data_IF_397974567478
#
_entry.id   IF_397974567478
#
_cell.length_a   1.000
_cell.length_b   1.000
_cell.length_c   1.000
_cell.angle_alpha   90.00
_cell.angle_beta   90.00
_cell.angle_gamma   90.00
#
_symmetry.space_group_name_H-M   'P 1'
#
loop_
_entity.id
_entity.type
_entity.pdbx_description
1 polymer ?
#
# COMPACT_ATOMS: atom_id res chain seq x y z
N UNK A 1 1.36 30.77 -19.25
CA UNK A 1 1.68 30.33 -17.61
C UNK A 1 1.54 28.84 -17.20
N UNK A 2 2.66 28.75 -16.30
CA UNK A 2 2.75 27.81 -16.07
C UNK A 2 1.75 27.84 -14.48
N UNK A 3 0.61 26.78 -14.62
CA UNK A 3 0.02 26.36 -12.87
C UNK A 3 1.64 25.32 -12.32
N UNK A 4 1.45 26.26 -11.19
CA UNK A 4 1.95 25.41 -10.21
C UNK A 4 1.21 24.56 -9.58
N UNK A 5 1.77 22.79 -10.15
CA UNK A 5 0.87 21.89 -9.53
C UNK A 5 0.78 21.87 -7.94
N UNK A 6 -0.07 21.41 -7.62
CA UNK A 6 -0.59 21.63 -6.00
C UNK A 6 -0.39 20.10 -5.65
N UNK A 7 0.11 19.78 -4.38
CA UNK A 7 -0.10 18.11 -3.45
C UNK A 7 -1.22 17.86 -3.65
N UNK A 8 -1.27 16.53 -4.07
CA UNK A 8 -2.63 16.24 -4.36
C UNK A 8 -3.52 15.38 -2.90
N UNK A 9 -2.65 15.56 -1.88
CA UNK A 9 -3.26 15.14 -0.98
C UNK A 9 -3.15 16.28 -0.20
N UNK A 10 -2.48 17.59 0.55
CA UNK A 10 -3.29 18.35 1.59
C UNK A 10 -3.56 19.47 0.17
N UNK A 11 -3.58 19.63 -1.10
CA UNK A 11 -4.37 20.71 -2.09
C UNK A 11 -3.64 22.42 -1.24
N UNK A 12 -2.30 22.43 -0.73
CA UNK A 12 -1.84 23.37 -0.25
C UNK A 12 -0.50 23.85 -0.45
N UNK A 13 0.44 22.91 -0.91
CA UNK A 13 2.01 23.26 -1.25
C UNK A 13 2.10 22.56 -2.49
N UNK A 14 2.76 23.47 -3.11
CA UNK A 14 3.49 22.90 -4.40
C UNK A 14 4.02 21.45 -4.41
N UNK A 15 3.41 20.40 -5.82
CA UNK A 15 3.90 19.52 -5.40
C UNK A 15 5.44 18.96 -6.31
N UNK A 16 6.57 18.75 -5.67
CA UNK A 16 7.80 18.14 -5.82
C UNK A 16 8.20 17.02 -6.51
N UNK A 17 7.18 15.91 -5.86
CA UNK A 17 7.88 14.42 -5.92
C UNK A 17 6.67 13.81 -6.82
N UNK A 18 6.88 12.77 -7.95
CA UNK A 18 5.50 11.48 -8.02
C UNK A 18 5.93 10.82 -7.68
N UNK A 19 4.85 10.18 -7.38
CA UNK A 19 4.70 8.46 -6.48
C UNK A 19 4.66 7.64 -7.29
N UNK A 20 5.77 6.58 -7.17
CA UNK A 20 6.27 5.61 -8.53
C UNK A 20 5.08 4.48 -8.13
N UNK A 21 4.11 4.72 -7.02
CA UNK A 21 2.98 3.28 -7.35
C UNK A 21 1.82 3.55 -7.60
N UNK A 22 1.32 4.77 -7.29
CA UNK A 22 -0.34 5.53 -8.05
C UNK A 22 0.05 6.69 -8.69
N UNK A 23 1.33 7.11 -9.39
CA UNK A 23 1.70 8.15 -10.11
C UNK A 23 1.30 9.46 -9.51
N UNK A 24 0.55 9.93 -8.01
CA UNK A 24 0.54 10.91 -7.22
C UNK A 24 1.63 11.99 -7.35
N UNK A 25 1.29 13.34 -7.82
CA UNK A 25 2.23 14.45 -7.88
C UNK A 25 2.00 15.11 -6.29
N UNK A 26 2.90 14.76 -5.30
CA UNK A 26 2.75 15.14 -4.10
C UNK A 26 4.00 16.28 -3.82
N UNK A 27 3.97 17.13 -2.21
CA UNK A 27 4.83 17.78 -1.66
C UNK A 27 5.67 16.59 -0.93
N UNK A 28 7.24 17.29 -0.82
CA UNK A 28 7.78 16.58 0.21
C UNK A 28 7.46 16.16 1.73
N UNK A 29 6.41 16.73 2.69
CA UNK A 29 5.92 16.41 3.73
C UNK A 29 4.92 15.56 2.92
N UNK A 30 4.90 14.83 2.31
CA UNK A 30 3.76 13.85 1.58
C UNK A 30 4.36 12.63 0.95
N UNK A 31 5.87 12.67 0.50
CA UNK A 31 6.54 11.56 0.25
C UNK A 31 7.31 10.93 1.22
N UNK A 32 7.41 9.69 1.11
CA UNK A 32 8.47 9.04 1.70
C UNK A 32 9.74 9.00 0.59
N UNK A 33 11.10 9.32 1.20
CA UNK A 33 11.89 9.67 -0.14
C UNK A 33 12.63 8.02 0.24
N UNK A 34 12.67 7.92 1.02
CA UNK A 34 13.23 5.83 0.90
C UNK A 34 12.45 5.29 0.40
N UNK A 35 11.12 5.02 0.29
CA UNK A 35 10.47 4.20 -0.46
C UNK A 35 10.08 4.55 -1.78
N UNK A 36 10.03 6.34 -1.86
CA UNK A 36 9.99 6.68 -3.28
C UNK A 36 9.04 6.73 -4.08
N UNK A 37 7.70 6.56 -2.16
CA UNK A 37 5.97 6.55 -2.81
C UNK A 37 5.12 7.67 -1.80
N UNK A 38 3.81 8.19 -2.12
CA UNK A 38 3.69 8.93 -1.60
C UNK A 38 3.13 8.25 0.05
N UNK A 39 2.94 9.24 1.20
CA UNK A 39 2.49 8.45 2.50
C UNK A 39 1.21 7.99 2.56
N UNK A 40 0.59 7.95 1.49
CA UNK A 40 -0.84 7.32 1.10
C UNK A 40 -0.43 5.74 1.10
N UNK A 41 0.23 6.00 -0.11
CA UNK A 41 0.86 4.17 -0.65
C UNK A 41 1.15 3.88 1.03
N UNK A 42 2.46 4.19 1.56
CA UNK A 42 2.82 3.84 2.62
C UNK A 42 2.16 3.04 3.63
N UNK A 43 0.95 4.01 3.78
CA UNK A 43 -0.11 3.35 4.66
C UNK A 43 -1.02 1.85 4.53
N UNK A 44 -1.05 1.98 3.13
CA UNK A 44 -1.63 0.89 2.25
C UNK A 44 -0.63 -0.27 1.74
N UNK A 45 0.48 -0.73 1.81
CA UNK A 45 1.67 -1.42 1.60
C UNK A 45 0.97 -2.80 2.23
N UNK A 46 1.07 -3.61 1.34
CA UNK A 46 1.33 -5.33 1.82
C UNK A 46 2.11 -5.11 2.97
N UNK A 47 1.82 -5.68 4.56
CA UNK A 47 2.19 -5.64 5.58
C UNK A 47 3.46 -7.06 5.62
N UNK A 48 2.67 -7.97 4.56
CA UNK A 48 4.08 -8.97 4.29
C UNK A 48 5.13 -8.86 3.38
N UNK A 49 4.26 -8.37 2.21
CA UNK A 49 6.16 -7.97 1.65
C UNK A 49 6.71 -6.46 1.55
N UNK A 50 5.67 -5.71 1.62
CA UNK A 50 6.21 -4.19 1.54
C UNK A 50 6.46 -3.55 0.47
N UNK A 51 5.68 -3.93 -0.32
CA UNK A 51 6.44 -3.01 -1.90
C UNK A 51 5.23 -3.46 -2.85
N UNK A 52 4.15 -4.13 -2.20
CA UNK A 52 2.71 -3.81 -3.59
C UNK A 52 1.71 -3.26 -2.60
N UNK A 53 1.10 -2.55 -2.91
CA UNK A 53 -0.49 -1.98 -2.52
C UNK A 53 -0.95 -3.28 -2.12
N UNK A 54 -1.72 -3.01 -1.09
CA UNK A 54 -2.68 -4.28 -0.40
C UNK A 54 -4.10 -3.89 -1.14
N UNK A 55 -4.55 -5.60 -1.66
CA UNK A 55 -6.28 -5.73 -1.76
C UNK A 55 -7.00 -5.68 -1.07
N UNK A 56 -6.85 -6.08 0.49
CA UNK A 56 -7.56 -6.21 1.21
C UNK A 56 -6.58 -6.63 2.71
N UNK A 57 -7.65 -7.25 3.53
CA UNK A 57 -6.78 -8.20 4.38
C UNK A 57 -6.82 -9.23 5.03
N UNK A 58 -5.81 -10.01 5.45
CA UNK A 58 -6.59 -10.91 6.10
C UNK A 58 -7.09 -11.03 6.97
N UNK A 59 -7.92 -12.34 7.16
CA UNK A 59 -8.92 -12.75 7.88
C UNK A 59 -8.67 -13.39 9.23
N UNK A 60 -7.51 -13.76 8.86
CA UNK A 60 -7.39 -14.58 10.59
C UNK A 60 -6.27 -13.16 11.73
N UNK A 61 -5.53 -12.24 10.79
CA UNK A 61 -4.40 -11.92 11.76
C UNK A 61 -4.76 -10.43 11.18
N UNK A 62 -5.87 -9.82 10.46
CA UNK A 62 -6.19 -8.49 10.10
C UNK A 62 -5.00 -7.65 9.23
N UNK A 63 -3.67 -8.21 9.00
CA UNK A 63 -2.78 -7.80 7.93
C UNK A 63 -3.10 -7.27 6.85
N UNK A 64 -3.18 -6.19 5.95
CA UNK A 64 -3.13 -5.99 4.89
C UNK A 64 -2.27 -6.63 3.54
N UNK A 65 -2.78 -7.28 2.50
CA UNK A 65 -2.48 -8.36 1.85
C UNK A 65 -2.70 -7.76 0.61
N UNK A 66 -1.47 -7.88 -0.34
CA UNK A 66 -1.72 -7.75 -1.77
C UNK A 66 -2.06 -9.66 -2.27
N UNK A 67 -2.15 -9.20 -3.51
CA UNK A 67 -2.75 -10.73 -4.50
C UNK A 67 -1.61 -12.10 -4.52
N UNK A 68 -0.33 -11.17 -4.34
CA UNK A 68 0.72 -12.37 -4.15
C UNK A 68 1.33 -13.18 -2.84
N UNK A 69 0.69 -12.16 -1.78
CA UNK A 69 0.94 -12.66 -0.25
C UNK A 69 -0.33 -13.02 0.44
N UNK A 70 -1.57 -13.79 0.32
CA UNK A 70 -2.43 -14.11 0.14
C UNK A 70 -3.50 -15.10 -0.61
N UNK A 71 -3.64 -16.01 -0.37
CA UNK A 71 -4.76 -16.95 -0.91
C UNK A 71 -6.24 -16.60 -0.28
N UNK A 72 -7.11 -16.99 -1.36
CA UNK A 72 -8.73 -17.14 -1.39
C UNK A 72 -8.84 -18.23 -0.86
N UNK A 73 -9.94 -17.67 0.63
CA UNK A 73 -10.64 -18.85 1.44
C UNK A 73 -12.42 -18.61 1.59
N UNK A 74 -12.72 -18.87 0.23
CA UNK A 74 -14.07 -18.50 0.00
C UNK A 74 -13.91 -17.09 -0.64
N UNK A 75 -14.80 -15.90 0.51
CA UNK A 75 -14.76 -14.72 0.16
C UNK A 75 -13.92 -13.96 1.19
N UNK A 76 -13.27 -14.70 1.82
CA UNK A 76 -12.24 -14.02 2.43
C UNK A 76 -10.31 -14.40 1.99
N UNK A 77 -9.61 -13.37 2.40
CA UNK A 77 -7.89 -13.39 2.06
C UNK A 77 -7.77 -13.91 3.19
N UNK A 78 -6.67 -14.99 2.94
CA UNK A 78 -5.83 -15.37 4.02
C UNK A 78 -4.65 -15.26 3.52
N UNK A 79 -3.59 -14.64 4.71
CA UNK A 79 -2.04 -14.32 4.24
C UNK A 79 -1.18 -15.41 4.07
N UNK A 80 -0.13 -15.64 3.42
CA UNK A 80 0.29 -16.60 3.30
C UNK A 80 1.00 -17.46 4.75
N UNK A 81 1.32 -17.01 5.79
CA UNK A 81 1.92 -16.91 6.82
C UNK A 81 0.59 -17.83 7.60
N UNK A 82 -0.57 -16.93 7.34
CA UNK A 82 -1.48 -18.20 8.11
C UNK A 82 -1.76 -19.23 7.47
N UNK A 83 -1.90 -19.42 6.18
CA UNK A 83 -2.21 -20.34 5.62
C UNK A 83 -1.46 -21.55 5.81
N UNK A 84 -0.23 -20.97 5.61
CA UNK A 84 0.77 -22.31 6.36
C UNK A 84 0.63 -23.34 7.64
N UNK A 85 -0.16 -21.95 8.43
CA UNK A 85 -0.01 -22.71 9.98
C UNK A 85 -1.37 -23.46 9.75
N UNK A 86 -2.69 -23.32 8.78
CA UNK A 86 -4.17 -23.96 9.22
C UNK A 86 -3.46 -25.29 8.11
N UNK A 87 -3.08 -25.48 7.22
CA UNK A 87 -2.58 -26.51 6.75
C UNK A 87 -1.40 -27.78 7.96
N UNK A 88 -1.37 -27.07 8.85
CA UNK A 88 -0.58 -27.96 9.90
C UNK A 88 -1.28 -28.84 10.64
N UNK A 89 -2.76 -28.21 10.61
CA UNK A 89 -3.73 -29.13 12.02
C UNK A 89 -4.69 -30.13 11.09
N UNK A 90 -4.19 -30.25 9.73
CA UNK A 90 -5.50 -31.42 8.66
C UNK A 90 -4.36 -32.69 9.01
#
# INVERSE_FOLDING_TARGET
MGSTQLCEICLQAAATKKCRLCGRSVCEKHFDERRGVCIACVETLCEVCGTRLSVGYCAVCGRLVCDSCSVEEGLALVCVDCARKLLKHT
#
